data_IF_998593937666
#
_entry.id   IF_998593937666
#
_cell.length_a   1.000
_cell.length_b   1.000
_cell.length_c   1.000
_cell.angle_alpha   90.00
_cell.angle_beta   90.00
_cell.angle_gamma   90.00
#
_symmetry.space_group_name_H-M   'P 1'
#
loop_
_entity.id
_entity.type
_entity.pdbx_description
1 polymer ?
#
# COMPACT_ATOMS: atom_id res chain seq x y z
N UNK A 1 18.01 24.22 28.63
CA UNK A 1 18.20 25.50 30.21
C UNK A 1 19.04 26.88 29.86
N UNK A 2 18.39 28.40 30.18
CA UNK A 2 18.66 29.28 30.16
C UNK A 2 18.45 29.77 31.06
N UNK A 3 18.80 29.93 32.73
CA UNK A 3 18.91 31.16 33.55
C UNK A 3 19.30 32.36 33.15
N UNK A 4 17.91 33.18 33.30
CA UNK A 4 18.73 34.72 33.90
C UNK A 4 17.62 35.00 34.77
N UNK A 5 18.23 35.11 35.76
CA UNK A 5 18.00 36.15 37.23
C UNK A 5 17.85 37.51 37.19
N UNK A 6 16.70 38.41 37.33
CA UNK A 6 17.02 40.18 37.56
C UNK A 6 16.32 40.45 38.42
N UNK A 7 17.10 40.68 39.73
CA UNK A 7 16.80 41.64 40.91
C UNK A 7 16.33 42.46 40.73
N UNK A 8 15.47 42.80 41.24
CA UNK A 8 15.48 44.42 41.47
C UNK A 8 14.45 45.08 42.74
N UNK A 9 14.75 44.81 43.57
CA UNK A 9 14.81 45.64 45.02
C UNK A 9 14.05 47.54 44.93
N UNK A 10 13.32 48.41 45.40
CA UNK A 10 12.73 48.16 46.67
C UNK A 10 12.22 49.29 46.53
N UNK A 11 10.94 49.59 47.45
CA UNK A 11 10.42 50.62 48.30
C UNK A 11 8.88 50.02 48.75
N UNK A 12 9.03 50.30 50.51
CA UNK A 12 7.94 50.12 51.19
C UNK A 12 7.13 51.50 51.28
N UNK A 13 5.84 50.95 51.11
CA UNK A 13 4.69 51.19 52.02
C UNK A 13 4.05 51.05 53.50
N UNK A 14 4.35 51.74 54.09
CA UNK A 14 3.65 50.43 55.52
C UNK A 14 2.54 51.33 55.53
N UNK A 15 1.35 50.55 55.71
CA UNK A 15 0.42 50.84 56.46
C UNK A 15 -0.51 49.21 56.52
N UNK A 16 -0.85 49.30 57.74
CA UNK A 16 -2.37 48.16 58.78
C UNK A 16 -2.75 47.24 58.01
N UNK A 17 -2.76 46.08 57.70
CA UNK A 17 -3.80 44.90 57.42
C UNK A 17 -3.17 43.84 57.37
N UNK A 18 -3.06 43.05 58.53
CA UNK A 18 -2.83 42.01 58.65
C UNK A 18 -3.49 40.88 58.33
N UNK A 19 -4.16 41.37 56.70
CA UNK A 19 -4.84 39.68 56.01
C UNK A 19 -3.80 38.94 55.53
N UNK A 20 -3.31 37.94 56.60
CA UNK A 20 -2.38 37.21 56.04
C UNK A 20 -3.38 36.09 55.09
N UNK A 21 -2.36 36.08 53.62
CA UNK A 21 -3.37 35.35 52.41
C UNK A 21 -3.61 34.06 53.54
N UNK A 22 -5.05 33.79 53.73
CA UNK A 22 -5.16 32.17 53.60
C UNK A 22 -5.63 32.16 52.51
N UNK A 23 -4.22 31.33 51.99
CA UNK A 23 -4.25 30.04 51.47
C UNK A 23 -5.29 28.85 51.53
N UNK A 24 -6.15 29.21 50.86
CA UNK A 24 -7.35 28.17 50.92
C UNK A 24 -6.53 27.50 49.80
N UNK A 25 -6.44 26.39 50.81
CA UNK A 25 -5.82 24.94 49.87
C UNK A 25 -6.89 25.13 48.82
N UNK A 26 -5.63 25.20 47.50
CA UNK A 26 -6.55 25.18 45.91
C UNK A 26 -6.86 23.70 45.89
N UNK A 27 -8.45 23.99 45.98
CA UNK A 27 -9.87 22.65 46.37
C UNK A 27 -9.94 22.26 44.82
N UNK A 28 -9.63 23.33 43.74
CA UNK A 28 -9.66 22.38 42.28
C UNK A 28 -8.82 21.29 42.32
N UNK A 29 -9.26 20.74 41.67
CA UNK A 29 -8.83 19.03 41.58
C UNK A 29 -7.99 18.95 40.15
N UNK A 30 -6.67 19.15 41.02
CA UNK A 30 -5.59 18.87 40.06
C UNK A 30 -5.44 17.37 39.24
N UNK A 31 -5.94 17.47 37.87
CA UNK A 31 -5.71 16.30 37.03
C UNK A 31 -4.29 16.01 36.37
N UNK A 32 -3.83 15.06 37.00
CA UNK A 32 -2.35 14.78 35.85
C UNK A 32 -2.73 13.35 34.91
N UNK A 33 -2.09 13.59 33.92
CA UNK A 33 -2.62 13.06 32.87
C UNK A 33 -1.20 11.93 32.32
N UNK A 34 -1.18 10.90 32.40
CA UNK A 34 -0.43 9.31 31.80
C UNK A 34 -0.49 9.25 30.52
N UNK A 35 0.45 9.43 29.15
CA UNK A 35 0.44 9.09 27.96
C UNK A 35 0.41 7.84 27.86
N UNK A 36 -0.22 6.48 27.58
CA UNK A 36 0.31 5.22 27.22
C UNK A 36 -0.03 5.25 25.51
N UNK A 37 0.56 4.60 24.79
CA UNK A 37 0.86 4.61 23.53
C UNK A 37 1.29 3.37 23.04
N UNK A 38 0.58 2.75 21.62
CA UNK A 38 1.32 1.44 21.06
C UNK A 38 1.31 1.47 20.01
N UNK A 39 2.42 1.65 19.00
CA UNK A 39 2.40 1.59 17.53
C UNK A 39 2.25 0.15 16.94
N UNK A 40 2.23 -0.43 15.95
CA UNK A 40 2.41 -1.66 15.43
C UNK A 40 2.65 -1.01 13.48
N UNK A 41 3.55 -1.67 13.35
CA UNK A 41 3.86 -1.38 11.45
C UNK A 41 2.96 -1.85 10.74
N UNK A 42 2.30 -1.09 9.81
CA UNK A 42 1.57 -1.95 8.77
C UNK A 42 2.82 -2.66 7.93
N UNK A 43 1.18 -3.76 7.49
CA UNK A 43 2.08 -5.17 6.73
C UNK A 43 1.30 -5.98 5.78
N UNK A 44 1.92 -6.69 4.98
CA UNK A 44 0.96 -7.08 3.70
C UNK A 44 2.28 -8.00 3.40
N UNK A 45 1.09 -9.03 2.79
CA UNK A 45 1.67 -10.38 2.22
C UNK A 45 1.10 -10.56 0.56
N UNK A 46 1.57 -10.40 -0.57
CA UNK A 46 1.45 -10.62 -1.67
C UNK A 46 1.05 -11.89 -2.09
N UNK A 47 0.06 -11.90 -2.75
CA UNK A 47 0.22 -13.60 -3.15
C UNK A 47 -0.38 -13.44 -5.08
N UNK A 48 0.28 -14.54 -5.74
CA UNK A 48 0.54 -14.06 -7.04
C UNK A 48 0.60 -15.94 -7.64
N UNK A 49 -0.62 -16.17 -8.83
CA UNK A 49 -0.67 -17.69 -9.23
C UNK A 49 0.95 -17.94 -9.99
N UNK A 50 1.11 -19.14 -9.46
CA UNK A 50 2.62 -19.60 -9.85
C UNK A 50 2.25 -19.71 -11.51
N UNK A 51 1.50 -20.08 -12.25
CA UNK A 51 1.48 -19.90 -13.77
C UNK A 51 -0.24 -19.79 -14.39
N UNK A 52 -0.65 -19.14 -15.28
CA UNK A 52 -1.74 -18.95 -16.21
C UNK A 52 -1.45 -19.45 -17.36
N UNK A 53 -2.27 -21.24 -17.54
CA UNK A 53 -2.11 -21.39 -19.18
C UNK A 53 -3.09 -20.54 -19.98
N UNK A 54 -2.46 -20.66 -20.74
CA UNK A 54 -3.32 -19.58 -22.47
C UNK A 54 -3.54 -20.82 -23.29
N UNK A 55 -4.67 -20.36 -23.90
CA UNK A 55 -5.57 -21.26 -25.38
C UNK A 55 -5.53 -20.07 -26.46
N UNK A 56 -5.26 -21.10 -27.89
CA UNK A 56 -5.16 -20.49 -28.75
C UNK A 56 -6.51 -19.82 -29.32
N UNK A 57 -7.77 -20.46 -29.03
CA UNK A 57 -9.13 -19.85 -29.05
C UNK A 57 -9.70 -19.41 -27.65
N UNK A 58 -9.47 -19.91 -26.55
CA UNK A 58 -10.04 -19.27 -25.10
C UNK A 58 -8.69 -18.34 -24.97
N UNK A 59 -9.47 -16.76 -23.79
CA UNK A 59 -8.99 -16.53 -22.79
C UNK A 59 -8.81 -17.11 -21.89
N UNK A 60 -7.47 -16.33 -20.83
CA UNK A 60 -7.85 -17.09 -19.82
C UNK A 60 -7.45 -16.09 -18.49
N UNK A 61 -8.00 -16.37 -17.31
CA UNK A 61 -7.82 -15.44 -15.97
C UNK A 61 -6.94 -15.79 -14.85
N UNK A 62 -5.92 -14.61 -14.43
CA UNK A 62 -4.99 -15.19 -13.73
C UNK A 62 -5.48 -13.87 -12.37
N UNK A 63 -5.57 -14.51 -11.16
CA UNK A 63 -5.87 -13.55 -9.58
C UNK A 63 -3.93 -12.55 -9.18
N UNK A 64 -4.54 -12.20 -8.96
CA UNK A 64 -3.25 -11.22 -8.04
C UNK A 64 -3.55 -10.44 -7.28
N UNK A 65 -3.38 -11.18 -6.36
CA UNK A 65 -3.84 -10.33 -4.49
C UNK A 65 -2.94 -10.35 -3.49
N UNK A 66 -3.56 -9.98 -2.12
CA UNK A 66 -2.95 -10.37 -0.94
C UNK A 66 -3.83 -11.17 -0.41
N UNK A 67 -2.84 -12.07 0.29
CA UNK A 67 -3.20 -13.38 1.15
C UNK A 67 -3.27 -12.71 2.74
N UNK A 68 -2.94 -11.42 3.41
CA UNK A 68 -2.76 -10.78 4.05
C UNK A 68 -2.68 -9.41 4.18
N UNK A 69 -3.31 -8.62 5.09
CA UNK A 69 -3.26 -7.19 5.23
C UNK A 69 -3.03 -6.58 6.56
N UNK A 70 -2.37 -6.04 7.35
CA UNK A 70 -2.90 -4.83 8.47
C UNK A 70 -2.24 -3.72 8.11
N UNK A 71 -3.33 -2.64 7.73
CA UNK A 71 -2.33 -1.53 7.33
C UNK A 71 -2.92 -0.52 7.89
N UNK A 72 -2.30 1.06 8.23
CA UNK A 72 -3.31 1.83 8.54
C UNK A 72 -4.40 2.27 7.50
N UNK A 73 -5.99 3.12 8.69
CA UNK A 73 -7.28 3.66 8.00
C UNK A 73 -6.89 3.85 6.63
N UNK A 74 -5.51 4.90 6.73
CA UNK A 74 -5.24 6.54 5.91
C UNK A 74 -4.69 5.04 5.05
N UNK A 75 -3.75 4.50 4.62
CA UNK A 75 -2.96 3.52 3.75
C UNK A 75 -3.82 2.56 2.72
N UNK A 76 -3.05 2.75 1.88
CA UNK A 76 -3.92 1.29 0.72
C UNK A 76 -2.61 0.86 0.35
N UNK A 77 -2.39 -0.43 0.07
CA UNK A 77 -1.54 -0.95 -0.59
C UNK A 77 -2.01 -1.43 -1.97
N UNK A 78 -0.96 -0.74 -2.97
CA UNK A 78 -1.19 -0.85 -4.31
C UNK A 78 -0.04 -1.57 -4.75
N UNK A 79 -0.80 -2.78 -6.34
CA UNK A 79 -0.27 -3.96 -6.63
C UNK A 79 0.03 -3.01 -8.60
N UNK A 80 1.69 -3.02 -8.54
CA UNK A 80 1.86 -2.49 -10.14
C UNK A 80 2.16 -4.18 -10.91
N UNK A 81 2.22 -3.96 -12.00
CA UNK A 81 3.18 -4.35 -12.84
C UNK A 81 4.06 -3.53 -12.73
N UNK A 82 5.58 -4.12 -13.11
CA UNK A 82 6.73 -3.69 -13.50
C UNK A 82 7.81 -3.88 -14.91
N UNK A 83 7.33 -5.11 -14.84
CA UNK A 83 8.23 -5.77 -15.89
C UNK A 83 7.26 -6.77 -16.82
N UNK A 84 7.49 -7.04 -18.14
CA UNK A 84 6.75 -8.30 -18.93
C UNK A 84 5.46 -7.69 -19.59
N UNK A 85 5.16 -6.70 -19.87
CA UNK A 85 4.23 -5.85 -20.15
C UNK A 85 4.78 -5.31 -20.94
N UNK A 86 4.63 -5.13 -22.53
CA UNK A 86 5.17 -3.95 -23.18
C UNK A 86 3.49 -3.90 -24.55
N UNK A 87 3.15 -2.30 -24.56
CA UNK A 87 2.24 -1.98 -25.69
C UNK A 87 0.83 -2.64 -25.16
N UNK A 88 0.87 -2.94 -23.94
CA UNK A 88 -0.53 -4.15 -23.77
C UNK A 88 -0.28 -6.06 -23.51
N UNK A 89 0.86 -5.99 -23.84
CA UNK A 89 0.97 -7.57 -23.97
C UNK A 89 2.00 -8.13 -23.33
N UNK A 90 1.57 -9.70 -22.93
CA UNK A 90 2.95 -10.26 -22.82
C UNK A 90 3.30 -10.70 -23.62
N UNK A 91 4.43 -11.26 -23.64
CA UNK A 91 5.26 -11.49 -25.31
C UNK A 91 5.50 -13.63 -24.22
N UNK A 92 5.64 -14.45 -25.07
CA UNK A 92 5.90 -15.86 -24.83
C UNK A 92 6.86 -15.99 -25.78
N UNK A 93 7.89 -16.80 -25.45
CA UNK A 93 9.17 -16.98 -26.24
C UNK A 93 8.90 -18.62 -26.15
N UNK A 94 9.21 -19.87 -27.34
CA UNK A 94 9.55 -20.86 -27.51
C UNK A 94 11.01 -21.04 -26.57
N UNK A 95 10.80 -22.33 -25.92
CA UNK A 95 12.13 -22.77 -25.06
C UNK A 95 12.92 -23.54 -25.83
N UNK A 96 12.62 -23.91 -26.90
CA UNK A 96 13.39 -24.78 -27.79
C UNK A 96 13.79 -23.39 -29.00
N UNK A 97 12.95 -22.50 -29.38
CA UNK A 97 13.45 -21.39 -30.29
C UNK A 97 12.83 -20.13 -30.44
N UNK A 98 13.82 -19.21 -29.98
CA UNK A 98 14.36 -17.57 -29.59
C UNK A 98 13.13 -16.82 -30.82
N UNK A 99 13.36 -17.53 -31.93
CA UNK A 99 12.52 -16.74 -32.55
C UNK A 99 10.92 -16.97 -32.97
N UNK A 100 10.69 -18.12 -32.36
CA UNK A 100 9.15 -18.12 -32.31
C UNK A 100 8.69 -17.39 -31.03
N UNK A 101 7.49 -16.00 -31.15
CA UNK A 101 7.40 -15.49 -30.33
C UNK A 101 5.97 -15.61 -30.47
N UNK A 102 4.97 -15.75 -29.50
CA UNK A 102 3.54 -14.97 -29.30
C UNK A 102 2.82 -13.89 -28.27
N UNK A 103 1.99 -13.43 -28.50
CA UNK A 103 1.70 -12.45 -27.39
C UNK A 103 -0.24 -13.00 -27.02
N UNK A 104 -0.26 -12.44 -25.58
CA UNK A 104 -1.76 -12.52 -25.35
C UNK A 104 -1.26 -10.66 -25.04
N UNK A 105 -3.16 -10.37 -25.00
CA UNK A 105 -3.17 -8.79 -24.14
C UNK A 105 -3.13 -9.38 -22.75
N UNK A 106 -2.77 -8.22 -21.83
CA UNK A 106 -3.39 -8.03 -20.54
C UNK A 106 -3.78 -7.09 -20.16
N UNK A 107 -5.65 -7.80 -19.55
CA UNK A 107 -6.26 -5.86 -19.33
C UNK A 107 -7.05 -6.46 -18.02
N UNK A 108 -7.77 -5.62 -17.50
CA UNK A 108 -8.52 -5.36 -16.06
C UNK A 108 -9.62 -6.03 -16.13
N UNK A 109 -9.90 -5.58 -17.74
CA UNK A 109 -11.40 -6.33 -18.04
C UNK A 109 -11.35 -7.52 -18.73
N UNK A 110 -12.19 -8.66 -18.69
CA UNK A 110 -12.72 -9.40 -20.09
C UNK A 110 -12.51 -8.93 -21.31
N UNK A 111 -11.87 -9.20 -21.98
CA UNK A 111 -11.66 -8.50 -23.33
C UNK A 111 -11.43 -7.22 -23.50
N UNK A 112 -10.91 -6.74 -22.55
CA UNK A 112 -10.92 -5.49 -22.49
C UNK A 112 -9.39 -4.63 -23.21
N UNK A 113 -9.02 -3.69 -23.01
CA UNK A 113 -7.92 -2.85 -23.54
C UNK A 113 -7.05 -3.62 -22.72
N UNK A 114 -5.46 -3.42 -23.33
CA UNK A 114 -4.43 -3.53 -22.88
C UNK A 114 -3.98 -2.73 -21.34
N UNK A 115 -3.54 -3.69 -20.63
CA UNK A 115 -2.80 -2.58 -19.72
C UNK A 115 -1.39 -1.99 -19.25
N UNK A 116 -1.02 -0.83 -19.00
CA UNK A 116 0.18 0.04 -19.81
C UNK A 116 1.71 -0.89 -18.66
N UNK A 117 2.62 -0.78 -19.22
CA UNK A 117 3.63 -1.72 -18.49
C UNK A 117 4.02 -1.29 -16.58
N UNK A 118 3.77 -0.01 -16.95
CA UNK A 118 4.01 0.33 -15.13
C UNK A 118 2.43 0.47 -14.46
N UNK A 119 1.43 -0.24 -15.27
CA UNK A 119 0.14 -0.11 -14.84
C UNK A 119 -0.31 -0.53 -13.29
N UNK A 120 -0.68 0.47 -12.17
CA UNK A 120 -1.73 -0.53 -11.03
C UNK A 120 -2.65 -1.10 -11.52
N UNK A 121 -2.68 -2.13 -10.80
CA UNK A 121 -3.62 -3.24 -11.17
C UNK A 121 -4.54 -4.14 -10.37
N UNK A 122 -4.10 -3.64 -8.86
CA UNK A 122 -5.04 -3.84 -7.81
C UNK A 122 -4.52 -2.13 -7.00
N UNK A 123 -5.84 -2.13 -6.00
CA UNK A 123 -5.44 -1.45 -4.86
C UNK A 123 -6.71 -1.93 -3.66
N UNK A 124 -6.20 -1.92 -2.35
CA UNK A 124 -6.43 -2.87 -1.25
C UNK A 124 -6.63 -1.59 -0.33
N UNK A 125 -7.41 -1.84 0.59
CA UNK A 125 -7.77 -0.68 1.94
C UNK A 125 -7.72 -1.33 3.09
N UNK A 126 -7.97 -0.99 4.10
CA UNK A 126 -8.03 -1.67 5.38
C UNK A 126 -9.89 -2.29 5.82
N UNK A 127 -10.59 -1.52 4.68
CA UNK A 127 -12.23 -2.36 4.45
C UNK A 127 -12.17 -2.75 2.97
N UNK A 128 -11.13 -3.10 2.31
CA UNK A 128 -11.46 -3.93 1.03
C UNK A 128 -12.23 -5.46 1.43
N UNK A 129 -13.15 -5.57 1.13
CA UNK A 129 -14.05 -6.99 0.97
C UNK A 129 -13.12 -8.37 0.53
N UNK A 130 -12.96 -8.26 -0.82
CA UNK A 130 -11.90 -8.98 -1.29
C UNK A 130 -10.28 -8.16 -1.86
N UNK A 131 -9.34 -9.44 -1.55
CA UNK A 131 -7.98 -8.99 -1.85
C UNK A 131 -7.74 -9.48 -3.02
N UNK A 132 -8.37 -9.45 -4.06
CA UNK A 132 -7.71 -10.02 -5.49
C UNK A 132 -8.35 -9.24 -6.00
N UNK A 133 -7.51 -8.90 -7.05
CA UNK A 133 -7.84 -8.58 -8.53
C UNK A 133 -7.35 -9.49 -9.99
N UNK A 134 -8.77 -9.56 -10.81
CA UNK A 134 -8.55 -10.63 -11.73
C UNK A 134 -7.87 -10.00 -13.51
N UNK A 135 -6.73 -10.28 -13.43
CA UNK A 135 -5.98 -10.08 -14.67
C UNK A 135 -6.64 -11.09 -15.74
N UNK A 136 -6.86 -10.25 -17.02
CA UNK A 136 -7.99 -11.37 -18.03
C UNK A 136 -6.63 -10.88 -19.25
N UNK A 137 -6.53 -12.16 -19.94
CA UNK A 137 -5.07 -12.98 -20.87
C UNK A 137 -6.52 -13.20 -22.18
N UNK A 138 -5.88 -12.65 -23.66
CA UNK A 138 -6.45 -12.71 -24.17
C UNK A 138 -6.40 -14.29 -24.83
N UNK A 139 -6.78 -14.95 -25.58
CA UNK A 139 -6.48 -16.18 -26.55
C UNK A 139 -4.82 -15.72 -27.56
N UNK A 140 -4.37 -16.37 -28.00
CA UNK A 140 -3.60 -16.36 -28.75
C UNK A 140 -3.24 -16.59 -30.21
N UNK A 141 -4.63 -16.68 -30.68
CA UNK A 141 -4.57 -16.99 -32.24
C UNK A 141 -3.49 -18.48 -32.35
N UNK A 142 -3.61 -18.58 -33.93
CA UNK A 142 -2.83 -19.70 -34.28
C UNK A 142 -1.28 -19.56 -34.03
N UNK A 143 -0.41 -20.44 -33.32
CA UNK A 143 0.63 -20.77 -33.01
C UNK A 143 1.27 -22.14 -32.93
N UNK A 144 2.37 -21.85 -33.77
CA UNK A 144 3.05 -23.00 -34.01
C UNK A 144 3.32 -23.82 -32.73
N UNK A 145 3.32 -25.21 -32.85
CA UNK A 145 3.70 -26.49 -32.05
C UNK A 145 5.02 -26.10 -31.10
N UNK A 146 4.57 -25.95 -29.89
CA UNK A 146 5.93 -25.61 -29.13
C UNK A 146 5.73 -25.31 -27.49
N UNK A 147 6.73 -25.10 -26.58
CA UNK A 147 6.75 -25.08 -25.00
C UNK A 147 6.72 -23.22 -25.09
N UNK A 148 5.55 -22.50 -24.92
CA UNK A 148 6.28 -21.41 -24.31
C UNK A 148 6.16 -20.53 -23.36
N UNK A 149 7.00 -20.00 -22.93
CA UNK A 149 6.93 -18.69 -21.92
C UNK A 149 7.24 -16.98 -21.83
N UNK A 150 6.70 -16.99 -20.94
CA UNK A 150 6.49 -15.60 -20.66
C UNK A 150 7.00 -15.24 -19.06
N UNK A 151 7.09 -13.91 -18.61
CA UNK A 151 7.19 -13.47 -17.51
C UNK A 151 6.73 -12.00 -17.05
N UNK A 152 5.76 -12.06 -16.05
CA UNK A 152 4.99 -10.90 -16.03
C UNK A 152 5.74 -10.52 -14.41
N UNK A 153 6.44 -9.61 -13.85
CA UNK A 153 6.72 -9.16 -12.22
C UNK A 153 5.98 -7.94 -11.83
N UNK A 154 5.88 -8.26 -10.79
CA UNK A 154 4.43 -7.84 -9.78
C UNK A 154 5.69 -6.87 -8.32
N UNK A 155 4.90 -5.80 -7.97
CA UNK A 155 5.53 -5.08 -7.20
C UNK A 155 4.60 -4.46 -5.90
N UNK A 156 4.17 -5.08 -4.72
CA UNK A 156 3.26 -4.27 -4.00
C UNK A 156 3.91 -3.48 -3.14
N UNK A 157 3.17 -2.28 -2.67
CA UNK A 157 3.80 -1.24 -1.95
C UNK A 157 2.81 -0.82 -1.00
N UNK A 158 3.09 -0.38 0.27
CA UNK A 158 2.11 0.53 0.81
C UNK A 158 2.21 1.88 0.57
N UNK A 159 1.47 2.67 0.69
CA UNK A 159 0.68 3.92 -0.32
C UNK A 159 -0.02 4.98 0.83
N UNK A 160 0.40 5.96 1.30
CA UNK A 160 -0.82 6.61 1.61
C UNK A 160 -0.98 8.38 1.07
#
# INVERSE_FOLDING_TARGET
MKKKIIAGMITAVLAAGMVMPVSAADTTPQENSVKVGYEEASTFTLTIPAAVTLSETEGATGSVGLSAMNIETTEKVQIKVTEGITDGKVTLTDVKDSANTCSSTVSLTEGGEGIASDAVIAEFTMDSALLTAPLYFSALGEVPAGTYSGQIVYQASIVS
#
